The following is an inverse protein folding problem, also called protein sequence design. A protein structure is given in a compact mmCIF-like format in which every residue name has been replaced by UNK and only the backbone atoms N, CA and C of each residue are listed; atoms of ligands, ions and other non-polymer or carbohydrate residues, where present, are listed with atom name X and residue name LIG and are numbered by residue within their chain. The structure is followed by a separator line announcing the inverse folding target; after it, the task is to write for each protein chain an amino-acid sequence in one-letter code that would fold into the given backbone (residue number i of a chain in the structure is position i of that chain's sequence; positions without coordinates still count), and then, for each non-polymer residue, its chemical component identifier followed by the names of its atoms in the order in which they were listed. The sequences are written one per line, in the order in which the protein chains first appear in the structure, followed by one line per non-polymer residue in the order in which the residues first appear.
data_IF_216632931508
#
_entry.id   IF_216632931508
#
_cell.length_a   1.000
_cell.length_b   1.000
_cell.length_c   1.000
_cell.angle_alpha   90.00
_cell.angle_beta   90.00
_cell.angle_gamma   90.00
#
_symmetry.space_group_name_H-M   'P 1'
#
loop_
_entity.id
_entity.type
_entity.pdbx_description
1 polymer ?
#
# COMPACT_ATOMS: atom_id res chain seq x y z
N UNK A 1 0.01 39.83 -56.87
CA UNK A 1 1.35 37.91 -56.79
C UNK A 1 2.22 38.91 -55.35
N UNK A 2 1.90 37.87 -54.40
CA UNK A 2 1.09 36.65 -53.83
C UNK A 2 0.61 37.08 -52.84
N UNK A 3 -0.41 36.66 -52.34
CA UNK A 3 -0.68 36.81 -50.75
C UNK A 3 0.15 35.57 -50.29
N UNK A 4 0.73 35.18 -49.00
CA UNK A 4 0.87 34.16 -48.03
C UNK A 4 0.17 34.05 -46.96
N UNK A 5 -0.80 33.24 -46.82
CA UNK A 5 -1.85 33.00 -45.73
C UNK A 5 -0.61 32.14 -44.59
N UNK A 6 -0.55 33.10 -43.53
CA UNK A 6 0.23 32.35 -42.06
C UNK A 6 -1.16 31.35 -41.98
N UNK A 7 -1.05 30.34 -42.38
CA UNK A 7 -1.52 28.53 -41.65
C UNK A 7 -1.14 29.07 -39.72
N UNK A 8 -2.14 28.83 -38.56
CA UNK A 8 -1.73 28.58 -37.46
C UNK A 8 -1.38 27.40 -37.30
N UNK A 9 -0.58 27.09 -36.75
CA UNK A 9 0.71 25.28 -36.63
C UNK A 9 -0.37 24.85 -35.95
N UNK A 10 -0.42 23.70 -36.20
CA UNK A 10 -1.29 22.10 -36.09
C UNK A 10 -0.89 22.09 -34.32
N UNK A 11 -2.22 22.00 -33.45
CA UNK A 11 -1.80 22.01 -31.94
C UNK A 11 -1.33 20.13 -32.08
N UNK A 12 -0.41 19.68 -31.76
CA UNK A 12 -0.10 18.72 -31.89
C UNK A 12 -0.20 17.41 -30.67
N UNK A 13 -1.51 17.70 -30.03
CA UNK A 13 -2.36 17.01 -28.72
C UNK A 13 -1.36 15.56 -28.51
N UNK A 14 -0.25 15.30 -29.53
CA UNK A 14 -0.05 13.73 -28.92
C UNK A 14 1.55 13.95 -28.07
N UNK A 15 1.80 14.75 -28.44
CA UNK A 15 3.02 14.91 -27.24
C UNK A 15 2.78 15.80 -25.77
N UNK A 16 1.83 16.16 -25.53
CA UNK A 16 1.41 16.65 -24.42
C UNK A 16 1.01 15.42 -23.44
N UNK A 17 0.32 14.57 -24.03
CA UNK A 17 0.10 13.02 -23.53
C UNK A 17 1.10 12.57 -22.86
N UNK A 18 2.19 12.73 -23.55
CA UNK A 18 3.73 11.36 -23.57
C UNK A 18 4.53 12.87 -22.68
N UNK A 19 4.34 13.66 -23.04
CA UNK A 19 5.20 14.58 -21.91
C UNK A 19 4.36 14.56 -20.26
N UNK A 20 2.76 14.36 -20.09
CA UNK A 20 2.44 14.14 -18.62
C UNK A 20 2.85 12.80 -18.58
N UNK A 21 3.12 11.86 -19.04
CA UNK A 21 3.28 10.35 -18.32
C UNK A 21 5.03 10.19 -18.26
N UNK A 22 5.89 11.13 -18.91
CA UNK A 22 7.33 11.07 -18.81
C UNK A 22 7.51 12.09 -17.49
N UNK A 23 6.38 13.09 -17.12
CA UNK A 23 6.41 13.98 -15.94
C UNK A 23 6.09 13.38 -14.23
N UNK A 24 5.01 12.45 -14.29
CA UNK A 24 4.77 11.62 -13.77
C UNK A 24 6.02 10.65 -13.24
N UNK A 25 6.83 9.87 -14.55
CA UNK A 25 7.90 9.21 -13.85
C UNK A 25 8.77 9.36 -13.08
N UNK A 26 9.14 10.68 -13.42
CA UNK A 26 10.19 11.19 -12.21
C UNK A 26 9.91 11.80 -11.07
N UNK A 27 8.42 11.81 -10.44
CA UNK A 27 8.02 12.08 -9.13
C UNK A 27 7.64 10.96 -8.33
N UNK A 28 7.37 9.23 -8.96
CA UNK A 28 7.41 8.80 -7.60
C UNK A 28 8.67 7.68 -7.62
N UNK A 29 8.83 7.37 -6.43
CA UNK A 29 9.90 6.39 -6.01
C UNK A 29 9.24 5.12 -6.55
N UNK A 30 10.33 4.24 -7.23
CA UNK A 30 9.60 2.95 -7.09
C UNK A 30 9.74 2.04 -6.55
N UNK A 31 8.91 1.38 -6.11
CA UNK A 31 8.64 0.58 -4.62
C UNK A 31 7.75 -0.99 -5.57
N UNK A 32 8.67 -1.82 -4.73
CA UNK A 32 8.81 -3.49 -5.30
C UNK A 32 7.40 -3.94 -4.06
N UNK A 33 6.62 -5.39 -3.96
CA UNK A 33 6.23 -5.88 -3.06
C UNK A 33 6.44 -7.57 -3.67
N UNK A 34 7.42 -7.75 -2.33
CA UNK A 34 8.10 -9.24 -3.22
C UNK A 34 6.56 -10.02 -2.76
N UNK A 35 6.22 -11.02 -3.87
CA UNK A 35 4.82 -12.13 -3.27
C UNK A 35 5.28 -13.15 -2.52
N UNK A 36 4.04 -13.54 -2.30
CA UNK A 36 3.88 -14.31 -0.81
C UNK A 36 3.56 -13.70 0.79
N UNK A 37 4.08 -12.50 0.75
CA UNK A 37 3.26 -11.83 1.89
C UNK A 37 2.00 -10.83 2.25
N UNK A 38 1.46 -10.91 3.10
CA UNK A 38 0.50 -10.14 3.19
C UNK A 38 0.63 -8.77 4.20
N UNK A 39 0.61 -7.30 4.15
CA UNK A 39 1.01 -6.21 4.76
C UNK A 39 0.21 -5.39 4.57
N UNK A 40 -0.32 -5.38 6.49
CA UNK A 40 -1.51 -4.70 7.07
C UNK A 40 -1.07 -3.00 6.79
N UNK A 41 -1.99 -2.21 6.50
CA UNK A 41 -1.65 -0.87 6.13
C UNK A 41 -2.96 -0.24 6.50
N UNK A 42 -2.78 1.09 6.90
CA UNK A 42 -3.86 2.19 7.09
C UNK A 42 -3.63 3.33 6.17
N UNK A 43 -4.88 4.04 5.81
CA UNK A 43 -5.25 4.96 5.16
C UNK A 43 -4.31 6.24 5.96
N UNK A 44 -3.86 6.95 5.43
CA UNK A 44 -2.65 8.31 6.36
C UNK A 44 -3.87 8.89 6.35
N UNK A 45 -3.82 9.69 7.51
CA UNK A 45 -4.70 11.38 8.04
C UNK A 45 -3.44 12.26 8.69
N UNK A 46 -4.16 12.96 8.86
CA UNK A 46 -2.90 14.41 9.04
C UNK A 46 -2.14 14.03 10.48
N UNK A 47 -2.87 13.44 11.41
CA UNK A 47 -1.86 12.61 13.18
C UNK A 47 -2.05 11.53 12.99
N UNK A 48 -1.04 10.94 13.57
CA UNK A 48 -1.43 9.38 14.17
C UNK A 48 -2.07 9.19 14.63
N UNK A 49 -2.86 10.00 15.68
CA UNK A 49 -4.09 9.62 16.26
C UNK A 49 -4.83 9.42 15.40
N UNK A 50 -5.66 10.55 14.60
CA UNK A 50 -6.76 10.63 13.52
C UNK A 50 -6.37 9.00 12.86
N UNK A 51 -5.47 8.71 12.66
CA UNK A 51 -5.23 8.09 11.28
C UNK A 51 -5.09 6.26 12.29
N UNK A 52 -5.13 6.48 13.65
CA UNK A 52 -5.84 4.90 14.41
C UNK A 52 -6.96 4.39 13.78
N UNK A 53 -7.73 5.76 13.89
CA UNK A 53 -9.27 5.47 13.84
C UNK A 53 -9.56 5.15 11.96
N UNK A 54 -8.53 4.82 11.65
CA UNK A 54 -8.93 4.16 9.67
C UNK A 54 -8.76 3.07 9.65
N UNK A 55 -10.09 2.12 9.11
CA UNK A 55 -9.92 0.95 9.00
C UNK A 55 -8.49 0.09 8.86
N UNK A 56 -7.91 -0.78 8.98
CA UNK A 56 -7.50 -1.68 8.36
C UNK A 56 -7.41 -2.10 6.81
N UNK A 57 -6.57 -2.07 6.06
CA UNK A 57 -6.34 -2.69 4.52
C UNK A 57 -5.32 -3.50 4.39
N UNK A 58 -5.77 -4.72 3.95
CA UNK A 58 -4.34 -5.81 3.90
C UNK A 58 -4.25 -5.66 2.70
N UNK A 59 -2.87 -5.65 1.99
CA UNK A 59 -2.21 -6.04 0.74
C UNK A 59 -1.91 -7.05 0.78
N UNK A 60 -2.55 -8.37 0.06
CA UNK A 60 -1.96 -9.50 0.04
C UNK A 60 -1.64 -9.96 -1.09
N UNK A 61 -0.23 -9.95 -1.80
CA UNK A 61 0.76 -10.49 -2.91
C UNK A 61 0.50 -12.04 -3.04
N UNK A 62 0.13 -12.59 -3.76
CA UNK A 62 -0.19 -13.96 -4.19
C UNK A 62 1.29 -14.12 -4.28
N UNK A 63 1.82 -15.30 -3.44
CA UNK A 63 2.99 -16.00 -4.10
C UNK A 63 3.00 -17.64 -4.68
N UNK A 64 3.65 -18.46 -4.62
CA UNK A 64 3.58 -19.84 -5.33
C UNK A 64 2.98 -20.76 -4.44
N UNK A 65 2.79 -20.55 -3.32
CA UNK A 65 1.37 -21.08 -2.84
C UNK A 65 0.54 -20.23 -1.30
N UNK A 66 1.48 -19.72 0.00
CA UNK A 66 0.78 -19.04 1.32
C UNK A 66 1.19 -17.44 0.92
N UNK A 67 0.67 -16.50 1.59
CA UNK A 67 1.41 -15.42 1.69
C UNK A 67 1.03 -14.90 3.49
N UNK A 68 2.05 -14.91 4.13
CA UNK A 68 2.22 -14.44 5.46
C UNK A 68 2.36 -13.10 5.79
N UNK A 69 1.46 -12.60 6.98
CA UNK A 69 2.17 -11.39 7.47
C UNK A 69 1.88 -11.18 8.83
N UNK A 70 2.31 -10.39 9.38
CA UNK A 70 1.64 -9.92 11.15
C UNK A 70 1.51 -8.55 11.46
N UNK A 71 0.73 -8.24 11.95
CA UNK A 71 0.55 -7.03 12.62
C UNK A 71 0.54 -6.77 14.45
N UNK A 72 1.58 -5.91 14.89
CA UNK A 72 1.75 -5.82 16.41
C UNK A 72 0.70 -3.97 16.78
N UNK A 73 0.12 -4.00 17.58
CA UNK A 73 -0.85 -3.05 17.29
C UNK A 73 -0.40 -2.95 19.26
N UNK A 74 -0.70 -1.43 19.38
CA UNK A 74 -0.17 -1.33 20.97
C UNK A 74 -1.14 0.21 21.29
N UNK A 75 -0.64 0.61 22.69
CA UNK A 75 -1.25 1.72 22.82
C UNK A 75 -0.48 3.04 22.06
N UNK A 76 0.59 2.58 21.50
CA UNK A 76 1.44 3.54 21.00
C UNK A 76 1.80 5.08 22.06
N UNK A 77 2.00 4.90 22.99
CA UNK A 77 2.05 6.23 24.35
C UNK A 77 3.33 5.36 25.00
N UNK A 78 2.87 4.42 25.32
CA UNK A 78 3.92 3.77 26.84
C UNK A 78 5.05 3.44 26.61
N UNK A 79 5.92 3.81 27.31
CA UNK A 79 7.35 3.54 27.26
C UNK A 79 7.58 2.13 27.97
N UNK A 80 7.99 1.10 27.09
CA UNK A 80 8.43 -0.25 27.20
C UNK A 80 9.43 -0.53 27.81
N UNK A 81 9.36 -0.90 29.44
CA UNK A 81 10.40 -1.55 29.62
C UNK A 81 10.97 -3.27 29.76
N UNK A 82 9.50 -3.89 29.56
CA UNK A 82 9.44 -5.12 29.06
C UNK A 82 8.59 -5.44 28.59
N UNK A 83 9.24 -6.51 27.50
CA UNK A 83 8.05 -7.12 26.49
C UNK A 83 7.09 -8.67 27.15
N UNK A 84 7.63 -8.78 28.47
CA UNK A 84 6.89 -9.92 28.84
C UNK A 84 6.07 -9.62 29.84
N UNK A 85 5.30 -8.35 30.38
CA UNK A 85 4.79 -7.46 30.38
C UNK A 85 3.75 -6.56 29.83
N UNK A 86 4.09 -6.16 28.93
CA UNK A 86 3.73 -5.16 28.12
C UNK A 86 2.73 -5.74 27.12
N UNK A 87 1.66 -5.09 27.25
CA UNK A 87 0.25 -5.74 26.77
C UNK A 87 0.07 -4.89 25.69
N UNK A 88 0.30 -5.78 24.47
CA UNK A 88 -0.08 -5.80 23.02
C UNK A 88 -0.94 -6.55 22.56
N UNK A 89 -1.41 -6.52 21.43
CA UNK A 89 -1.95 -7.47 20.49
C UNK A 89 -1.15 -7.73 19.25
N UNK A 90 -1.12 -8.72 18.67
CA UNK A 90 -0.64 -9.29 17.11
C UNK A 90 -1.50 -9.96 16.60
N UNK A 91 -1.52 -10.07 15.45
CA UNK A 91 -2.67 -10.79 14.35
C UNK A 91 -1.96 -11.15 13.54
N UNK A 92 -1.62 -12.75 13.27
CA UNK A 92 -1.30 -13.47 12.16
C UNK A 92 -1.75 -13.94 11.40
N UNK A 93 -1.51 -13.30 10.10
CA UNK A 93 -2.31 -13.17 8.60
C UNK A 93 -1.40 -14.67 7.92
N UNK A 94 -2.69 -15.28 7.48
CA UNK A 94 -2.16 -16.37 6.65
C UNK A 94 -3.05 -16.57 5.28
N UNK A 95 -2.78 -16.38 4.51
CA UNK A 95 -3.73 -16.53 3.01
C UNK A 95 -3.06 -17.59 2.03
N UNK A 96 -3.93 -18.48 2.24
CA UNK A 96 -3.41 -19.83 1.01
C UNK A 96 -4.13 -19.58 0.05
N UNK A 97 -4.28 -20.04 -1.52
CA UNK A 97 -4.70 -20.19 -2.48
C UNK A 97 -4.73 -21.68 -3.24
N UNK A 98 -5.75 -21.48 -3.55
CA UNK A 98 -5.93 -23.21 -4.44
C UNK A 98 -6.94 -22.89 -5.91
N UNK A 99 -7.14 -23.91 -6.37
CA UNK A 99 -7.32 -23.85 -7.59
C UNK A 99 -9.00 -23.47 -7.72
N UNK A 100 -9.89 -23.77 -6.48
CA UNK A 100 -10.90 -23.34 -6.48
C UNK A 100 -11.31 -22.21 -5.08
N UNK A 101 -10.28 -21.88 -4.24
CA UNK A 101 -10.67 -20.96 -3.22
C UNK A 101 -9.35 -20.32 -2.88
N UNK A 102 -9.78 -19.52 -2.35
CA UNK A 102 -8.97 -18.28 -1.65
C UNK A 102 -9.23 -18.35 0.20
N UNK A 103 -8.56 -18.58 0.99
CA UNK A 103 -8.43 -18.33 2.17
C UNK A 103 -8.08 -17.58 2.80
N UNK A 104 -8.26 -16.65 3.72
CA UNK A 104 -7.17 -16.02 5.04
C UNK A 104 -7.86 -16.19 6.26
N UNK A 105 -6.71 -16.88 6.86
CA UNK A 105 -6.79 -17.51 8.38
C UNK A 105 -6.11 -15.80 9.43
N UNK A 106 -7.19 -15.19 10.29
CA UNK A 106 -6.39 -14.14 10.96
C UNK A 106 -6.67 -14.53 12.13
N UNK A 107 -5.44 -14.98 12.81
CA UNK A 107 -5.17 -15.43 14.11
C UNK A 107 -4.59 -14.22 15.35
N UNK A 108 -5.69 -13.61 16.09
CA UNK A 108 -5.54 -12.77 16.96
C UNK A 108 -4.36 -13.93 18.09
N UNK A 109 -3.93 -12.52 18.91
CA UNK A 109 -3.43 -12.92 20.15
C UNK A 109 -3.03 -12.07 21.14
N UNK A 110 -2.36 -12.03 22.09
CA UNK A 110 -1.70 -11.06 23.05
C UNK A 110 -1.46 -11.20 24.44
N UNK A 111 -0.55 -10.24 24.53
CA UNK A 111 0.23 -10.56 25.87
C UNK A 111 -0.55 -9.86 26.78
N UNK A 112 0.00 -10.51 28.16
CA UNK A 112 -1.32 -10.84 29.42
C UNK A 112 -1.11 -8.97 29.62
#
# INVERSE_FOLDING_TARGET
SNNHSNQPGSNDHSNQSNKLKFEQFYRLIPVFVKGGVVIPRQQPNMTTTVSRNNPFELLITVGSSKSTGMLYWDDGESIVEDFTSYNYFYWLFEFVLSADRATLYITPNHTA
#
